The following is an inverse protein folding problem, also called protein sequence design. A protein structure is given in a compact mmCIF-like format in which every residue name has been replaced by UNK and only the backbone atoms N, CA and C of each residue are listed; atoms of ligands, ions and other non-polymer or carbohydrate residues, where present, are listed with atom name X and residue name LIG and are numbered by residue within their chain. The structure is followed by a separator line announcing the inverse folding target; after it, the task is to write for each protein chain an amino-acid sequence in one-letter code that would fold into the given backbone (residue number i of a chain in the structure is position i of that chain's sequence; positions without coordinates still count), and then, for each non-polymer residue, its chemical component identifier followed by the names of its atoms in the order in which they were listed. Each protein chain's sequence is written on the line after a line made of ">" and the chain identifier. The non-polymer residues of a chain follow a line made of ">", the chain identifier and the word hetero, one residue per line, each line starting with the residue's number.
data_IF_979235492937
#
_entry.id   IF_979235492937
#
_cell.length_a   1.000
_cell.length_b   1.000
_cell.length_c   1.000
_cell.angle_alpha   90.00
_cell.angle_beta   90.00
_cell.angle_gamma   90.00
#
_symmetry.space_group_name_H-M   'P 1'
#
loop_
_entity.id
_entity.type
_entity.pdbx_description
1 polymer ?
#
# COMPACT_ATOMS: atom_id res chain seq x y z
N UNK A 1 15.64 -43.58 -1.26
CA UNK A 1 14.48 -42.79 -0.87
C UNK A 1 15.07 -41.54 -0.46
N UNK A 2 15.64 -41.66 0.39
CA UNK A 2 16.50 -40.07 1.20
C UNK A 2 16.94 -39.19 -0.23
N UNK A 3 17.84 -39.71 -0.99
CA UNK A 3 18.45 -39.07 -2.29
C UNK A 3 17.23 -38.69 -2.84
N UNK A 4 15.79 -39.48 -3.35
CA UNK A 4 15.16 -38.77 -3.96
C UNK A 4 14.17 -37.50 -3.15
N UNK A 5 14.37 -37.45 -2.30
CA UNK A 5 13.85 -36.21 -1.32
C UNK A 5 14.56 -35.13 -1.26
N UNK A 6 15.61 -35.33 -0.93
CA UNK A 6 16.97 -34.46 -1.59
C UNK A 6 16.83 -33.82 -2.89
N UNK A 7 16.70 -34.01 -4.06
CA UNK A 7 15.85 -34.05 -5.03
C UNK A 7 15.02 -33.20 -5.72
N UNK A 8 13.92 -33.70 -5.16
CA UNK A 8 12.56 -32.76 -5.22
C UNK A 8 12.59 -31.76 -4.60
N UNK A 9 13.00 -31.57 -3.34
CA UNK A 9 13.64 -30.42 -2.06
C UNK A 9 14.62 -28.94 -3.69
N UNK A 10 15.55 -29.68 -4.09
CA UNK A 10 16.43 -29.00 -4.56
C UNK A 10 15.84 -28.21 -5.93
N UNK A 11 14.85 -29.04 -6.45
CA UNK A 11 13.93 -28.83 -7.43
C UNK A 11 13.10 -27.43 -7.45
N UNK A 12 12.25 -27.21 -6.26
CA UNK A 12 11.39 -26.45 -5.57
C UNK A 12 12.07 -25.13 -5.71
N UNK A 13 13.61 -24.90 -5.20
CA UNK A 13 13.94 -23.70 -5.01
C UNK A 13 14.11 -23.16 -6.88
N UNK A 14 14.50 -23.78 -7.58
CA UNK A 14 14.70 -23.62 -8.57
C UNK A 14 13.70 -22.89 -9.48
N UNK A 15 11.76 -23.07 -8.69
CA UNK A 15 10.62 -22.70 -9.98
C UNK A 15 10.61 -21.48 -8.99
N UNK A 16 11.32 -20.97 -9.06
CA UNK A 16 11.52 -18.86 -8.63
C UNK A 16 12.10 -18.27 -9.40
N UNK A 17 11.88 -17.56 -10.53
CA UNK A 17 12.29 -16.31 -10.95
C UNK A 17 11.42 -16.70 -12.85
N UNK A 18 9.98 -16.01 -12.25
CA UNK A 18 9.15 -15.57 -13.50
C UNK A 18 9.54 -13.99 -13.29
N UNK A 19 9.91 -13.63 -14.07
CA UNK A 19 9.36 -12.18 -14.52
C UNK A 19 7.73 -11.64 -14.42
N UNK A 20 7.10 -11.28 -13.42
CA UNK A 20 5.80 -10.90 -13.33
C UNK A 20 5.45 -9.88 -13.91
N UNK A 21 4.75 -10.59 -15.61
CA UNK A 21 4.23 -9.71 -16.84
C UNK A 21 3.52 -8.68 -15.93
N UNK A 22 4.35 -7.61 -15.85
CA UNK A 22 3.07 -6.08 -15.58
C UNK A 22 2.07 -6.52 -16.55
N UNK A 23 0.67 -6.58 -16.08
CA UNK A 23 -0.42 -6.75 -16.74
C UNK A 23 -0.60 -4.95 -16.99
N UNK A 24 -0.63 -4.79 -17.75
CA UNK A 24 -0.20 -3.44 -18.91
C UNK A 24 -1.69 -3.49 -19.17
N UNK A 25 -2.86 -4.11 -18.85
CA UNK A 25 -4.02 -3.59 -18.75
C UNK A 25 -4.02 -2.14 -18.67
N UNK A 26 -3.63 -1.37 -19.46
CA UNK A 26 -4.02 0.36 -20.08
C UNK A 26 -5.76 -0.10 -20.16
N UNK A 27 -6.39 -0.06 -18.80
CA UNK A 27 -7.31 0.26 -18.84
C UNK A 27 -6.97 2.27 -18.42
N UNK A 28 -7.04 2.78 -19.52
CA UNK A 28 -6.97 4.18 -19.06
C UNK A 28 -8.26 4.45 -18.40
N UNK A 29 -8.27 4.19 -17.29
CA UNK A 29 -8.84 5.18 -16.34
C UNK A 29 -9.02 6.67 -16.88
N UNK A 30 -9.87 6.91 -17.35
CA UNK A 30 -9.94 8.50 -17.82
C UNK A 30 -10.51 8.99 -16.83
N UNK A 31 -9.63 8.71 -15.34
CA UNK A 31 -9.55 9.81 -14.23
C UNK A 31 -9.07 10.85 -14.82
N UNK A 32 -9.71 11.91 -15.24
CA UNK A 32 -9.71 13.33 -15.76
C UNK A 32 -9.30 13.38 -14.10
N UNK A 33 -7.78 14.05 -14.69
CA UNK A 33 -7.34 14.65 -13.24
C UNK A 33 -7.96 16.01 -13.06
N UNK A 34 -8.86 16.18 -12.95
CA UNK A 34 -9.53 17.41 -11.75
C UNK A 34 -8.86 17.11 -10.84
N UNK A 35 -7.60 18.04 -10.59
CA UNK A 35 -7.34 18.82 -9.18
C UNK A 35 -8.72 18.82 -8.44
N UNK A 36 -8.65 17.62 -7.44
CA UNK A 36 -9.69 17.95 -6.60
C UNK A 36 -9.50 18.72 -5.35
N UNK A 37 -10.23 20.03 -5.82
CA UNK A 37 -10.16 21.39 -5.53
C UNK A 37 -11.09 21.52 -4.15
N UNK A 38 -10.19 21.78 -3.09
CA UNK A 38 -11.17 22.22 -1.72
C UNK A 38 -10.30 21.08 -1.03
N UNK A 39 -9.64 20.28 -1.25
CA UNK A 39 -9.01 19.88 0.06
C UNK A 39 -7.25 18.57 -0.32
N UNK A 40 -6.42 18.24 0.23
CA UNK A 40 -5.63 18.05 0.32
C UNK A 40 -5.27 16.68 0.94
N UNK A 41 -4.50 15.73 0.34
CA UNK A 41 -4.51 14.12 0.42
C UNK A 41 -3.42 14.20 0.71
N UNK A 42 -3.15 13.55 1.91
CA UNK A 42 -1.75 12.66 2.35
C UNK A 42 -2.09 10.89 2.60
N UNK A 43 -1.30 10.61 2.09
CA UNK A 43 -1.01 8.47 1.76
C UNK A 43 -0.15 8.78 2.50
N UNK A 44 -0.64 7.91 3.88
CA UNK A 44 0.64 7.16 4.72
C UNK A 44 0.67 5.77 4.66
N UNK A 45 1.96 5.30 4.45
CA UNK A 45 2.56 3.71 4.88
C UNK A 45 2.51 3.56 5.96
N UNK A 46 1.43 2.60 6.10
CA UNK A 46 0.92 1.96 7.85
C UNK A 46 1.50 0.19 7.89
N UNK A 47 1.89 0.02 6.42
CA UNK A 47 2.19 -1.48 6.53
C UNK A 47 1.20 -1.93 5.88
N UNK A 48 0.86 -3.81 6.74
CA UNK A 48 -0.39 -3.90 6.06
C UNK A 48 -1.44 -3.14 6.07
N UNK A 49 -2.57 -2.40 4.89
CA UNK A 49 -3.15 -1.42 4.81
C UNK A 49 -2.11 0.13 4.61
N UNK A 50 -2.98 0.54 3.95
CA UNK A 50 -2.63 1.86 3.65
C UNK A 50 -3.53 3.50 4.69
N UNK A 51 -3.08 4.33 5.34
CA UNK A 51 -4.58 5.14 5.02
C UNK A 51 -3.96 6.08 4.82
N UNK A 52 -5.42 7.53 4.42
CA UNK A 52 -5.64 8.21 3.55
C UNK A 52 -5.88 9.57 4.39
N UNK A 53 -5.20 10.12 4.86
CA UNK A 53 -6.04 11.61 5.49
C UNK A 53 -6.34 12.71 4.55
N UNK A 54 -7.61 13.47 4.27
CA UNK A 54 -8.42 13.94 3.73
C UNK A 54 -8.59 15.59 4.55
N UNK A 55 -7.92 16.37 3.77
CA UNK A 55 -7.97 17.93 5.09
C UNK A 55 -8.79 18.99 4.25
N UNK A 56 -9.77 18.95 4.22
CA UNK A 56 -10.72 19.86 3.26
C UNK A 56 -10.22 21.53 3.98
N UNK A 57 -10.38 22.11 2.79
CA UNK A 57 -9.97 23.74 3.11
C UNK A 57 -11.37 24.38 4.08
N UNK A 58 -12.72 23.77 4.47
CA UNK A 58 -13.37 24.33 5.26
C UNK A 58 -13.10 23.76 7.00
N UNK A 59 -11.66 23.31 7.16
CA UNK A 59 -11.29 22.19 8.61
C UNK A 59 -11.66 20.92 8.42
N UNK A 60 -12.46 20.52 7.76
CA UNK A 60 -13.09 19.10 7.71
C UNK A 60 -11.86 17.72 7.82
N UNK A 61 -11.90 17.28 8.69
CA UNK A 61 -10.59 15.85 8.71
C UNK A 61 -11.14 14.43 8.76
N UNK A 62 -10.73 14.48 7.42
CA UNK A 62 -11.11 12.83 7.58
C UNK A 62 -9.83 11.92 7.69
N UNK A 63 -10.01 10.52 8.54
CA UNK A 63 -8.93 9.53 8.32
C UNK A 63 -10.05 8.60 7.88
N UNK A 64 -9.09 7.93 6.87
CA UNK A 64 -9.65 6.28 6.17
C UNK A 64 -8.61 4.91 6.33
N UNK A 65 -8.95 4.74 7.45
CA UNK A 65 -8.09 2.89 7.43
C UNK A 65 -6.68 3.71 8.44
N UNK A 66 -6.55 3.33 9.52
CA UNK A 66 -5.32 3.04 10.30
C UNK A 66 -4.52 1.99 10.55
N UNK A 67 -4.30 1.21 9.20
CA UNK A 67 -3.59 -0.06 9.57
C UNK A 67 -4.06 -0.85 10.34
N UNK A 68 -3.05 -1.48 11.38
CA UNK A 68 -3.35 -2.46 12.31
C UNK A 68 -3.47 -1.47 13.87
N UNK A 69 -4.23 -2.24 14.57
CA UNK A 69 -4.73 -1.70 16.05
C UNK A 69 -3.95 -1.64 17.08
N UNK A 70 -2.84 -2.70 16.83
CA UNK A 70 -1.75 -2.96 17.89
C UNK A 70 -0.47 -2.21 17.18
N UNK A 71 -0.36 -1.52 16.47
CA UNK A 71 0.57 -0.25 15.39
C UNK A 71 -0.23 1.07 15.36
N UNK A 72 1.12 1.96 16.50
CA UNK A 72 0.88 3.18 16.73
C UNK A 72 1.07 4.12 15.84
N UNK A 73 1.79 3.72 14.40
CA UNK A 73 2.97 4.74 13.51
C UNK A 73 1.96 5.58 12.67
N UNK A 74 0.54 5.33 12.60
CA UNK A 74 -0.43 6.30 11.83
C UNK A 74 -0.19 8.05 13.55
N UNK A 75 0.00 7.26 14.23
CA UNK A 75 -0.15 8.59 15.16
C UNK A 75 0.92 9.14 15.49
N UNK A 76 2.23 8.54 14.82
CA UNK A 76 2.89 9.52 15.20
C UNK A 76 3.12 10.04 13.75
N UNK A 77 2.44 10.11 12.91
CA UNK A 77 2.29 10.47 11.43
C UNK A 77 1.79 11.83 11.89
N UNK A 78 0.53 11.32 12.39
CA UNK A 78 -0.23 12.49 12.70
C UNK A 78 0.15 13.59 13.59
N UNK A 79 0.84 13.58 14.54
CA UNK A 79 1.73 14.16 15.80
C UNK A 79 2.88 14.99 15.06
N UNK A 80 3.48 14.04 14.24
CA UNK A 80 4.83 14.69 13.15
C UNK A 80 4.38 16.17 12.42
N UNK A 81 3.32 15.70 11.52
CA UNK A 81 2.40 16.70 11.07
C UNK A 81 1.54 17.94 11.59
N UNK A 82 1.30 17.80 12.57
CA UNK A 82 0.76 18.67 13.88
C UNK A 82 2.00 19.91 14.57
N UNK A 83 2.85 19.57 14.28
CA UNK A 83 4.24 20.03 15.35
C UNK A 83 4.64 20.95 14.84
#
# INVERSE_FOLDING_TARGET
>A
MKKIWILIAALLVLSGCGSMSSFSGEAESKVSTEKLQGANFTFFDVGQGDSTLIEADDGTTILIDTGRSDDKRILTYLEEKNS
#
